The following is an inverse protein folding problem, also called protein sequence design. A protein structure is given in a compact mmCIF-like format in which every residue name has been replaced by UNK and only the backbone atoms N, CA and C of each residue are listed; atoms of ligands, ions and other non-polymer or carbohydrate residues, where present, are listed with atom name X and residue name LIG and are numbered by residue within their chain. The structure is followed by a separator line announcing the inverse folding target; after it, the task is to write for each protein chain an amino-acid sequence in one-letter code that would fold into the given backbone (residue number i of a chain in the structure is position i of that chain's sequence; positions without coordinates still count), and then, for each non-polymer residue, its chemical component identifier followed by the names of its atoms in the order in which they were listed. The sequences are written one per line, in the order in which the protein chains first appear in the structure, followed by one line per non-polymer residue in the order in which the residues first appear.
data_IF_751767708105
#
_entry.id   IF_751767708105
#
_cell.length_a   1.000
_cell.length_b   1.000
_cell.length_c   1.000
_cell.angle_alpha   90.00
_cell.angle_beta   90.00
_cell.angle_gamma   90.00
#
_symmetry.space_group_name_H-M   'P 1'
#
loop_
_entity.id
_entity.type
_entity.pdbx_description
1 polymer ?
#
# COMPACT_ATOMS: atom_id res chain seq x y z
N UNK A 1 13.53 15.95 -17.64
CA UNK A 1 13.52 16.14 -16.58
C UNK A 1 11.72 15.88 -15.75
N UNK A 2 11.49 15.15 -15.63
CA UNK A 2 9.84 14.22 -14.60
C UNK A 2 10.46 13.89 -13.39
N UNK A 3 11.81 13.95 -13.19
CA UNK A 3 11.91 12.68 -12.50
C UNK A 3 12.15 13.08 -10.49
N UNK A 4 12.53 14.60 -10.56
CA UNK A 4 13.01 14.69 -9.14
C UNK A 4 11.58 15.07 -8.03
N UNK A 5 10.40 14.45 -8.49
CA UNK A 5 9.78 14.60 -6.97
C UNK A 5 8.81 13.38 -7.54
N UNK A 6 8.99 12.20 -8.58
CA UNK A 6 8.18 10.98 -8.24
C UNK A 6 8.33 10.19 -7.25
N UNK A 7 7.87 9.47 -6.24
CA UNK A 7 8.12 8.64 -5.51
C UNK A 7 7.57 6.95 -6.00
N UNK A 8 7.82 5.64 -5.75
CA UNK A 8 7.54 4.56 -6.16
C UNK A 8 6.82 4.14 -4.46
N UNK A 9 5.65 4.51 -4.59
CA UNK A 9 5.09 4.04 -2.86
C UNK A 9 4.73 2.24 -2.89
N UNK A 10 4.53 1.71 -3.95
CA UNK A 10 4.30 0.12 -4.24
C UNK A 10 5.21 -0.52 -4.86
N UNK A 11 6.07 -0.99 -3.98
CA UNK A 11 7.13 -1.74 -4.41
C UNK A 11 7.30 -2.75 -4.05
N UNK A 12 7.58 -4.09 -4.72
CA UNK A 12 7.66 -5.41 -4.36
C UNK A 12 9.13 -6.09 -4.81
N UNK A 13 9.78 -6.75 -3.54
CA UNK A 13 10.41 -7.66 -3.89
C UNK A 13 10.50 -8.70 -3.83
N UNK A 14 11.51 -9.49 -3.81
CA UNK A 14 11.38 -11.11 -3.96
C UNK A 14 10.87 -11.96 -2.98
N UNK A 15 10.90 -11.25 -1.68
CA UNK A 15 10.15 -11.74 -0.56
C UNK A 15 8.83 -11.43 -0.63
N UNK A 16 7.90 -11.45 -1.80
CA UNK A 16 6.66 -11.31 -2.50
C UNK A 16 6.30 -12.55 -3.06
N UNK A 17 6.90 -13.86 -2.94
CA UNK A 17 6.33 -14.78 -3.60
C UNK A 17 5.66 -14.59 -4.76
N UNK A 18 5.94 -14.84 -5.90
CA UNK A 18 5.16 -15.07 -7.20
C UNK A 18 5.09 -13.27 -7.77
N UNK A 19 5.46 -12.75 -6.99
CA UNK A 19 5.32 -10.96 -7.56
C UNK A 19 6.31 -10.34 -7.62
N UNK A 20 7.22 -10.28 -6.75
CA UNK A 20 8.66 -9.57 -6.87
C UNK A 20 9.78 -10.68 -7.29
N UNK A 21 11.02 -10.53 -8.03
CA UNK A 21 11.91 -11.44 -8.71
C UNK A 21 13.50 -10.08 -8.24
N UNK A 22 13.32 -9.48 -7.88
CA UNK A 22 14.66 -8.63 -7.43
C UNK A 22 14.91 -8.62 -5.87
N UNK A 23 16.03 -8.75 -5.77
CA UNK A 23 16.55 -8.28 -3.77
C UNK A 23 15.78 -6.66 -3.85
N UNK A 24 15.70 -6.74 -2.45
CA UNK A 24 15.09 -5.26 -1.53
C UNK A 24 17.01 -3.83 -2.54
N UNK A 25 17.91 -5.16 -2.02
CA UNK A 25 19.26 -4.10 -2.56
C UNK A 25 19.00 -3.80 -4.34
N UNK A 26 19.01 -4.45 -5.08
CA UNK A 26 18.71 -4.74 -6.24
C UNK A 26 17.95 -3.65 -6.64
N UNK A 27 16.85 -3.31 -6.10
CA UNK A 27 15.73 -2.33 -6.09
C UNK A 27 16.21 -0.89 -5.69
N UNK A 28 16.76 -0.57 -4.80
CA UNK A 28 17.25 0.06 -4.00
C UNK A 28 18.70 0.83 -5.05
N UNK A 29 19.48 0.18 -5.43
CA UNK A 29 20.04 0.26 -6.65
C UNK A 29 19.88 1.14 -7.59
N UNK A 30 19.09 0.08 -8.58
CA UNK A 30 18.16 0.39 -9.36
C UNK A 30 17.37 1.97 -9.35
N UNK A 31 17.04 2.26 -8.47
CA UNK A 31 16.31 3.50 -7.80
C UNK A 31 17.44 4.87 -7.74
N UNK A 32 18.23 4.21 -6.84
CA UNK A 32 19.44 5.30 -6.94
C UNK A 32 20.21 5.66 -8.65
N UNK A 33 20.47 4.39 -9.34
CA UNK A 33 20.71 4.40 -10.32
C UNK A 33 19.86 5.66 -11.93
N UNK A 34 18.58 5.68 -11.23
CA UNK A 34 17.68 6.33 -12.02
C UNK A 34 17.36 8.23 -11.02
N UNK A 35 18.07 8.55 -10.45
CA UNK A 35 18.01 9.51 -9.74
C UNK A 35 16.95 9.47 -8.74
N UNK A 36 16.24 8.25 -8.53
CA UNK A 36 15.18 8.48 -7.51
C UNK A 36 15.78 8.98 -5.69
N UNK A 37 15.52 9.80 -4.54
CA UNK A 37 15.45 10.08 -3.55
C UNK A 37 14.97 9.24 -2.51
N UNK A 38 13.65 8.56 -2.89
CA UNK A 38 12.76 8.00 -1.69
C UNK A 38 12.49 6.76 -2.94
N UNK A 39 12.34 5.46 -2.10
CA UNK A 39 11.63 4.04 -2.61
C UNK A 39 11.04 3.45 -1.25
N UNK A 40 9.54 3.16 -1.60
CA UNK A 40 9.00 2.33 -0.60
C UNK A 40 9.54 0.95 -1.13
N UNK A 41 9.01 0.22 0.08
CA UNK A 41 9.28 -1.65 -0.26
C UNK A 41 7.98 -1.63 0.37
N UNK A 42 6.81 -2.37 -0.03
CA UNK A 42 5.61 -2.74 0.13
C UNK A 42 5.21 -4.30 -0.12
N UNK A 43 6.25 -5.03 0.64
CA UNK A 43 6.01 -6.57 0.43
C UNK A 43 4.25 -7.58 0.28
N UNK A 44 4.32 -8.23 -0.36
CA UNK A 44 2.77 -9.09 0.25
C UNK A 44 2.94 -10.20 1.61
N UNK A 45 2.11 -9.63 1.98
CA UNK A 45 2.22 -10.32 3.76
C UNK A 45 3.51 -10.56 4.71
N UNK A 46 4.69 -9.39 4.33
CA UNK A 46 5.96 -9.78 4.89
C UNK A 46 6.57 -8.44 4.81
N UNK A 47 7.28 -8.04 5.97
CA UNK A 47 8.26 -7.32 6.36
C UNK A 47 9.53 -7.93 6.47
N UNK A 48 9.30 -8.93 6.03
CA UNK A 48 10.74 -9.99 5.85
C UNK A 48 11.95 -9.48 5.44
N UNK A 49 11.78 -8.48 4.63
CA UNK A 49 12.92 -7.03 3.64
C UNK A 49 13.34 -6.25 3.92
N UNK A 50 12.50 -5.54 5.11
CA UNK A 50 12.54 -4.43 5.13
C UNK A 50 13.87 -3.67 6.03
N UNK A 51 14.94 -4.51 6.68
CA UNK A 51 15.76 -4.23 7.26
C UNK A 51 17.14 -4.08 6.01
N UNK A 52 17.05 -5.49 5.18
CA UNK A 52 18.02 -5.47 4.66
C UNK A 52 17.62 -3.89 3.55
N UNK A 53 16.74 -3.86 3.33
CA UNK A 53 16.04 -2.71 2.10
C UNK A 53 16.26 -1.18 2.89
N UNK A 54 16.12 -1.13 4.27
CA UNK A 54 16.78 0.30 5.04
C UNK A 54 17.94 0.40 5.18
N UNK A 55 19.08 -0.29 5.40
CA UNK A 55 20.48 -0.55 5.27
C UNK A 55 21.03 -0.20 3.84
N UNK A 56 20.27 -0.64 2.72
CA UNK A 56 20.96 -0.44 1.50
C UNK A 56 20.52 1.00 1.25
N UNK A 57 19.12 1.70 1.15
CA UNK A 57 18.71 2.89 1.01
C UNK A 57 19.60 4.08 2.13
N UNK A 58 20.26 3.44 2.78
CA UNK A 58 20.69 4.55 3.40
C UNK A 58 22.64 3.82 3.10
N UNK A 59 23.22 3.04 2.51
CA UNK A 59 24.31 2.91 1.83
C UNK A 59 24.20 3.71 0.55
N UNK A 60 22.88 3.98 0.20
CA UNK A 60 22.59 4.91 -1.58
C UNK A 60 22.20 5.92 -1.01
N UNK A 61 21.56 6.61 0.09
CA UNK A 61 21.68 8.20 0.29
C UNK A 61 19.60 8.15 -0.59
N UNK A 62 19.69 7.17 -0.27
CA UNK A 62 17.75 7.07 -0.44
C UNK A 62 16.53 7.03 0.63
N UNK A 63 15.59 7.62 0.43
CA UNK A 63 14.88 7.59 1.96
C UNK A 63 14.29 6.71 1.91
N UNK A 64 14.23 5.48 2.46
CA UNK A 64 13.41 4.35 2.66
C UNK A 64 11.77 4.80 3.21
N UNK A 65 11.16 4.37 2.65
CA UNK A 65 9.52 4.46 3.29
C UNK A 65 9.30 3.09 3.20
N UNK A 66 8.82 2.45 4.94
CA UNK A 66 8.41 0.90 5.18
C UNK A 66 7.14 1.00 4.51
N UNK A 67 6.53 -0.33 4.14
CA UNK A 67 4.92 0.11 4.06
C UNK A 67 4.86 -2.14 3.78
N UNK A 68 3.58 -2.44 3.65
CA UNK A 68 3.13 -3.50 3.24
C UNK A 68 1.71 -3.99 2.46
N UNK A 69 1.47 -4.70 1.99
CA UNK A 69 0.73 -4.86 1.32
C UNK A 69 -0.22 -5.70 1.57
N UNK A 70 -1.32 -5.89 1.88
CA UNK A 70 -2.07 -6.97 2.93
C UNK A 70 -3.27 -7.12 2.65
N UNK A 71 -4.42 -7.89 2.81
CA UNK A 71 -5.48 -8.65 2.69
C UNK A 71 -6.29 -7.29 3.56
N UNK A 72 -7.64 -6.74 2.76
CA UNK A 72 -8.42 -6.10 3.86
C UNK A 72 -9.99 -5.96 3.82
N UNK A 73 -10.35 -6.58 4.41
CA UNK A 73 -11.99 -6.79 4.65
C UNK A 73 -12.40 -7.54 4.03
N UNK A 74 -11.64 -8.41 2.89
CA UNK A 74 -11.65 -9.60 2.36
C UNK A 74 -10.83 -10.62 1.74
N UNK A 75 -11.01 -11.44 1.40
CA UNK A 75 -9.69 -12.63 1.13
C UNK A 75 -9.04 -11.93 -0.34
N UNK A 76 -9.85 -11.82 -0.76
CA UNK A 76 -9.62 -11.11 -2.77
C UNK A 76 -8.69 -10.22 -2.71
N UNK A 77 -9.07 -8.96 -1.73
CA UNK A 77 -8.92 -7.52 -2.00
C UNK A 77 -7.79 -7.17 -0.65
N UNK A 78 -6.61 -6.39 -1.51
CA UNK A 78 -5.57 -5.47 -0.60
C UNK A 78 -5.52 -4.06 -0.88
N UNK A 79 -5.01 -3.71 0.72
CA UNK A 79 -4.80 -1.77 0.56
C UNK A 79 -3.33 -2.28 1.13
N UNK A 80 -2.36 -1.28 0.31
CA UNK A 80 -0.98 -1.16 0.90
C UNK A 80 -0.82 0.22 2.20
N UNK A 81 -0.22 -0.24 3.76
CA UNK A 81 -0.15 0.00 4.78
C UNK A 81 1.15 0.75 4.33
N UNK A 82 1.64 2.38 4.59
CA UNK A 82 2.58 2.68 4.49
C UNK A 82 2.95 3.69 6.16
N UNK A 83 4.16 3.34 6.63
CA UNK A 83 4.62 4.29 8.09
C UNK A 83 4.31 5.37 7.64
N UNK A 84 4.36 6.09 8.86
CA UNK A 84 4.61 7.80 8.31
C UNK A 84 5.41 8.09 9.27
N UNK A 85 5.89 7.30 10.53
CA UNK A 85 7.26 7.44 10.94
C UNK A 85 8.14 6.38 11.92
N UNK A 86 8.80 6.25 13.09
CA UNK A 86 9.51 5.34 13.16
C UNK A 86 8.47 4.41 14.40
N UNK A 87 7.30 5.14 15.08
CA UNK A 87 6.13 5.12 15.51
C UNK A 87 5.08 3.76 14.75
N UNK A 88 5.25 4.40 13.33
CA UNK A 88 4.25 3.86 12.54
C UNK A 88 4.62 2.56 11.98
N UNK A 89 6.20 2.44 11.42
CA UNK A 89 7.28 1.41 11.76
C UNK A 89 6.50 0.52 12.94
N UNK A 90 6.60 0.52 14.09
CA UNK A 90 6.70 0.01 14.94
C UNK A 90 4.85 -1.10 15.39
N UNK A 91 4.48 0.20 14.56
CA UNK A 91 2.80 -0.37 14.69
C UNK A 91 2.65 -1.31 13.59
N UNK A 92 3.65 -1.35 12.45
CA UNK A 92 3.38 -2.26 11.31
C UNK A 92 3.53 -3.34 11.73
N UNK A 93 4.84 -3.86 12.61
CA UNK A 93 5.49 -4.94 13.14
C UNK A 93 4.35 -5.84 13.78
N UNK A 94 4.05 -4.53 14.92
CA UNK A 94 2.65 -5.21 16.21
C UNK A 94 1.92 -5.86 15.30
N UNK A 95 0.99 -4.93 14.16
CA UNK A 95 -0.03 -5.40 13.64
C UNK A 95 0.04 -6.74 12.69
N UNK A 96 1.26 -6.78 11.95
CA UNK A 96 1.70 -7.86 11.26
C UNK A 96 1.68 -8.97 12.18
N UNK A 97 2.54 -8.72 13.28
CA UNK A 97 2.77 -10.19 14.09
C UNK A 97 1.36 -10.36 14.69
N UNK A 98 0.25 -9.66 15.11
CA UNK A 98 -0.93 -10.26 15.94
C UNK A 98 -1.55 -10.90 14.69
N UNK A 99 -1.97 -10.28 13.42
CA UNK A 99 -2.40 -11.17 12.42
C UNK A 99 -2.30 -12.55 12.32
N UNK A 100 -0.92 -12.57 12.24
CA UNK A 100 0.03 -14.18 11.63
C UNK A 100 -0.36 -14.67 12.96
N UNK A 101 0.05 -14.40 13.93
CA UNK A 101 -0.56 -15.21 15.45
C UNK A 101 -1.91 -15.78 15.40
N UNK A 102 -3.12 -14.91 14.66
CA UNK A 102 -4.02 -15.14 14.85
C UNK A 102 -4.44 -16.51 13.31
N UNK A 103 -3.20 -17.06 12.62
CA UNK A 103 -3.61 -17.73 11.60
C UNK A 103 -3.06 -19.56 11.95
N UNK A 104 -4.35 -20.21 11.36
CA UNK A 104 -3.56 -21.34 11.09
C UNK A 104 -2.86 -21.88 10.52
N UNK A 105 -1.78 -22.96 9.89
CA UNK A 105 -0.63 -23.28 9.54
C UNK A 105 -1.35 -22.52 7.75
N UNK A 106 -0.19 -22.37 6.85
CA UNK A 106 -0.87 -21.78 5.65
C UNK A 106 -1.75 -20.72 5.57
N UNK A 107 -2.04 -20.11 6.33
CA UNK A 107 -3.22 -19.21 6.20
C UNK A 107 -2.50 -17.67 5.48
N UNK A 108 -3.10 -17.03 4.58
CA UNK A 108 -2.28 -15.68 4.88
C UNK A 108 -3.18 -14.50 5.87
N UNK A 109 -2.69 -13.44 6.12
CA UNK A 109 -3.37 -12.74 7.09
C UNK A 109 -4.32 -11.80 6.30
N UNK A 110 -5.25 -11.41 6.63
CA UNK A 110 -6.99 -10.90 6.57
C UNK A 110 -6.95 -9.89 7.63
N UNK A 111 -6.42 -8.70 7.41
CA UNK A 111 -7.45 -7.51 8.47
C UNK A 111 -9.12 -7.38 8.44
N UNK A 112 -9.30 -8.07 8.88
CA UNK A 112 -10.90 -8.16 8.77
C UNK A 112 -11.65 -6.81 9.46
N UNK A 113 -13.24 -6.85 9.15
CA UNK A 113 -13.84 -5.60 9.66
C UNK A 113 -13.65 -5.55 11.22
N UNK A 114 -14.13 -7.11 11.97
CA UNK A 114 -14.02 -7.25 13.34
C UNK A 114 -12.51 -6.59 13.96
N UNK A 115 -11.54 -7.13 13.28
CA UNK A 115 -9.77 -6.74 14.06
C UNK A 115 -9.57 -4.91 13.91
N UNK A 116 -11.27 -4.47 13.42
CA UNK A 116 -10.34 -3.31 13.24
C UNK A 116 -10.31 -2.04 14.26
N UNK A 117 -11.70 -2.23 15.49
CA UNK A 117 -11.52 -1.53 16.51
C UNK A 117 -10.43 -2.15 17.38
N UNK A 118 -9.97 -3.51 17.40
CA UNK A 118 -8.65 -4.01 18.10
C UNK A 118 -7.31 -3.55 17.99
N UNK A 119 -7.66 -3.19 16.61
CA UNK A 119 -6.13 -2.23 16.37
C UNK A 119 -6.45 -0.86 16.05
N UNK A 120 -7.21 -0.03 16.46
CA UNK A 120 -7.14 1.04 15.72
C UNK A 120 -6.17 1.84 16.46
N UNK A 121 -5.17 1.51 17.81
CA UNK A 121 -4.35 2.17 18.20
C UNK A 121 -2.83 2.49 16.94
N UNK A 122 -2.94 0.89 16.59
CA UNK A 122 -1.87 0.70 15.54
C UNK A 122 -1.70 1.47 14.47
N UNK A 123 -2.85 1.81 13.72
CA UNK A 123 -3.31 2.11 12.31
C UNK A 123 -3.44 3.47 12.29
N UNK A 124 -3.38 4.39 13.52
CA UNK A 124 -3.25 5.77 13.42
C UNK A 124 -2.03 6.55 12.80
N UNK A 125 -0.76 5.75 12.92
CA UNK A 125 0.53 6.73 12.25
C UNK A 125 0.74 5.83 11.16
N UNK A 126 -0.29 5.12 10.52
CA UNK A 126 -0.22 4.72 9.16
C UNK A 126 -1.18 5.24 7.83
N UNK A 127 -0.52 5.10 6.77
CA UNK A 127 -1.42 5.63 5.71
C UNK A 127 -2.09 4.18 5.10
N UNK A 128 -3.22 4.50 5.04
CA UNK A 128 -3.80 3.22 4.36
C UNK A 128 -3.96 3.77 2.45
N UNK A 129 -3.73 2.95 1.80
CA UNK A 129 -3.53 3.60 0.02
C UNK A 129 -4.64 2.57 -0.35
N UNK A 130 -5.56 2.91 -0.75
CA UNK A 130 -6.53 2.32 -1.82
C UNK A 130 -6.49 1.93 -3.08
N UNK A 131 -5.36 1.21 -3.36
CA UNK A 131 -5.14 0.86 -4.68
C UNK A 131 -5.83 -0.22 -5.54
N UNK A 132 -5.37 -0.39 -7.14
CA UNK A 132 -6.19 -1.30 -8.21
C UNK A 132 -6.90 -2.23 -7.37
N UNK A 133 -6.51 -2.81 -6.57
CA UNK A 133 -6.69 -4.10 -5.96
C UNK A 133 -7.80 -4.21 -4.43
N UNK A 134 -8.22 -3.19 -4.19
CA UNK A 134 -8.77 -2.88 -3.22
C UNK A 134 -10.62 -2.84 -3.45
N UNK A 135 -11.06 -2.75 -2.40
CA UNK A 135 -12.83 -2.48 -2.77
C UNK A 135 -13.00 -1.86 -3.08
N UNK A 136 -12.70 -0.50 -2.57
CA UNK A 136 -12.94 1.40 -3.16
C UNK A 136 -12.83 1.03 -4.11
N UNK A 137 -11.92 0.68 -5.11
CA UNK A 137 -11.64 0.77 -6.66
C UNK A 137 -12.61 0.03 -7.03
N UNK A 138 -12.69 -1.23 -6.78
CA UNK A 138 -13.73 -2.20 -7.81
C UNK A 138 -15.06 -1.30 -7.34
N UNK A 139 -15.50 -0.77 -6.82
CA UNK A 139 -16.72 -0.23 -6.34
C UNK A 139 -16.41 1.16 -7.54
N UNK A 140 -15.55 1.94 -7.48
CA UNK A 140 -15.09 3.20 -8.45
C UNK A 140 -15.54 2.06 -9.92
N UNK A 141 -14.87 1.28 -10.13
CA UNK A 141 -15.22 0.68 -11.24
C UNK A 141 -16.24 0.28 -11.65
N UNK A 142 -17.11 -0.52 -10.84
CA UNK A 142 -18.70 -0.83 -10.89
C UNK A 142 -19.57 0.38 -11.14
N UNK A 143 -19.12 1.55 -11.05
CA UNK A 143 -20.13 3.13 -11.12
C UNK A 143 -20.86 3.00 -9.90
N UNK A 144 -20.40 2.51 -8.42
CA UNK A 144 -20.92 2.26 -7.24
C UNK A 144 -20.64 3.28 -6.30
N UNK A 145 -20.39 4.63 -6.35
CA UNK A 145 -19.99 5.70 -5.67
C UNK A 145 -20.51 5.72 -4.29
N UNK A 146 -22.00 5.03 -3.97
CA UNK A 146 -22.52 5.01 -2.40
C UNK A 146 -21.22 4.10 -1.72
N UNK A 147 -21.42 2.66 -2.77
CA UNK A 147 -20.88 1.42 -2.11
C UNK A 147 -19.29 1.93 -1.72
N UNK A 148 -18.78 2.86 -2.68
CA UNK A 148 -16.93 3.17 -2.27
C UNK A 148 -17.24 3.96 -1.30
N UNK A 149 -17.93 4.57 -0.84
CA UNK A 149 -17.79 5.79 -0.22
C UNK A 149 -18.09 5.15 1.90
N UNK A 150 -19.24 4.32 1.51
CA UNK A 150 -19.36 3.02 2.14
C UNK A 150 -17.85 1.91 2.62
N UNK A 151 -16.93 1.76 1.59
CA UNK A 151 -15.75 1.42 2.17
C UNK A 151 -14.48 2.24 2.64
N UNK A 152 -14.57 3.61 2.32
CA UNK A 152 -13.85 4.84 3.06
C UNK A 152 -14.15 5.01 4.53
N UNK A 153 -16.32 4.71 4.91
CA UNK A 153 -16.43 4.85 5.95
C UNK A 153 -15.60 3.97 6.79
N UNK A 154 -15.97 2.90 6.26
CA UNK A 154 -15.54 1.82 7.00
C UNK A 154 -14.39 1.35 7.63
N UNK A 155 -13.16 2.30 6.57
CA UNK A 155 -11.84 1.84 6.91
C UNK A 155 -11.67 3.11 7.85
N UNK A 156 -12.04 4.33 7.88
CA UNK A 156 -11.82 5.20 8.33
C UNK A 156 -12.10 5.59 9.88
N UNK A 157 -12.87 4.34 9.92
CA UNK A 157 -13.52 4.07 11.58
C UNK A 157 -11.76 3.62 12.38
N UNK A 158 -11.12 2.80 11.88
CA UNK A 158 -9.48 2.53 12.32
C UNK A 158 -8.19 3.80 11.55
N UNK A 159 -8.40 3.68 10.41
CA UNK A 159 -7.22 4.65 9.55
C UNK A 159 -8.13 6.27 9.20
N UNK A 160 -7.18 7.29 9.93
CA UNK A 160 -7.80 8.51 9.67
C UNK A 160 -7.00 9.15 8.35
N UNK A 161 -6.02 7.97 7.97
CA UNK A 161 -5.42 8.68 7.12
C UNK A 161 -5.27 7.93 5.97
N UNK A 162 -6.26 8.07 4.90
CA UNK A 162 -6.30 7.30 3.86
C UNK A 162 -6.39 8.16 2.50
N UNK A 163 -5.54 7.70 1.50
CA UNK A 163 -5.05 8.21 0.08
C UNK A 163 -5.84 6.97 -1.13
N UNK A 164 -6.35 7.53 -2.00
CA UNK A 164 -6.63 6.41 -2.92
C UNK A 164 -5.51 7.07 -4.28
N UNK A 165 -5.07 5.06 -4.43
CA UNK A 165 -3.32 5.57 -5.36
C UNK A 165 -4.10 4.98 -6.43
N UNK A 166 -4.11 6.13 -7.45
CA UNK A 166 -4.06 6.09 -9.04
C UNK A 166 -3.23 5.57 -9.27
N UNK A 167 -3.07 4.62 -10.07
CA UNK A 167 -2.28 3.44 -10.99
C UNK A 167 -2.32 3.37 -12.41
N UNK A 168 -1.37 3.43 -13.53
CA UNK A 168 -1.69 3.59 -14.80
C UNK A 168 -0.23 3.00 -15.41
N UNK A 169 -0.62 1.96 -15.87
CA UNK A 169 0.27 1.00 -16.79
C UNK A 169 0.30 1.55 -18.06
N UNK A 170 -0.87 2.20 -18.63
CA UNK A 170 -1.19 2.72 -19.56
C UNK A 170 -1.92 1.58 -20.79
N UNK A 171 -2.24 0.64 -19.92
CA UNK A 171 -3.13 -0.51 -20.93
C UNK A 171 -4.59 -0.09 -21.14
N UNK A 172 -4.63 -0.44 -21.91
CA UNK A 172 -6.28 0.31 -22.77
C UNK A 172 -7.61 -0.36 -21.71
N UNK A 173 -7.40 -1.42 -20.73
CA UNK A 173 -8.80 -2.06 -20.50
C UNK A 173 -7.41 -2.29 -18.87
N UNK A 174 -8.78 -2.67 -18.03
CA UNK A 174 -8.82 -3.36 -16.49
C UNK A 174 -8.17 -2.31 -15.82
N UNK A 175 -8.17 -3.05 -14.06
CA UNK A 175 -7.84 -2.42 -13.17
C UNK A 175 -6.74 -1.43 -12.46
N UNK A 176 -5.73 -1.36 -13.66
CA UNK A 176 -4.54 -0.48 -13.91
C UNK A 176 -4.56 0.30 -15.16
N UNK A 177 -5.37 0.39 -15.91
CA UNK A 177 -5.41 1.25 -17.11
C UNK A 177 -5.57 2.99 -16.82
N UNK A 178 -5.30 3.41 -17.73
CA UNK A 178 -5.41 4.94 -17.99
C UNK A 178 -6.88 5.63 -17.15
N UNK A 179 -7.96 4.51 -17.75
CA UNK A 179 -9.24 5.25 -17.80
C UNK A 179 -9.41 4.51 -16.29
N UNK A 180 -9.49 3.71 -15.76
CA UNK A 180 -9.65 3.74 -14.42
C UNK A 180 -8.30 4.41 -13.40
N UNK A 181 -7.44 4.76 -13.38
CA UNK A 181 -6.90 5.98 -12.69
C UNK A 181 -7.92 7.24 -12.90
N UNK A 182 -8.02 7.63 -14.45
CA UNK A 182 -9.29 8.67 -14.17
C UNK A 182 -10.17 9.09 -13.57
N UNK A 183 -11.14 7.77 -13.70
CA UNK A 183 -11.91 7.23 -12.34
C UNK A 183 -11.82 7.42 -10.91
N UNK A 184 -10.95 7.18 -11.11
CA UNK A 184 -9.97 6.97 -9.48
C UNK A 184 -9.97 8.22 -8.78
N UNK A 185 -9.34 8.98 -9.73
CA UNK A 185 -8.86 10.53 -9.42
C UNK A 185 -10.18 11.49 -9.28
N UNK A 186 -11.09 11.21 -10.51
CA UNK A 186 -12.47 11.72 -10.38
C UNK A 186 -13.33 11.99 -9.38
N UNK A 187 -13.25 10.49 -8.95
CA UNK A 187 -13.58 10.35 -7.37
C UNK A 187 -12.98 10.75 -6.21
N UNK A 188 -12.04 10.64 -6.21
CA UNK A 188 -11.31 11.32 -5.50
C UNK A 188 -11.60 13.09 -5.13
N UNK A 189 -11.49 13.51 -6.18
CA UNK A 189 -11.87 15.16 -6.34
C UNK A 189 -13.39 15.34 -6.00
N UNK A 190 -14.22 14.44 -6.33
CA UNK A 190 -15.34 15.00 -6.19
C UNK A 190 -15.82 14.50 -4.95
N UNK A 191 -15.02 13.75 -4.09
CA UNK A 191 -15.20 13.78 -2.27
C UNK A 191 -14.55 14.30 -1.57
N UNK A 192 -12.97 15.23 -2.20
CA UNK A 192 -12.75 15.78 -1.42
C UNK A 192 -11.40 14.77 -0.47
N UNK A 193 -11.32 13.81 -1.36
CA UNK A 193 -10.52 12.87 -0.73
C UNK A 193 -9.07 12.81 -1.32
N UNK A 194 -8.13 12.53 -0.62
CA UNK A 194 -6.60 12.58 -1.39
C UNK A 194 -6.00 11.54 -2.19
N UNK A 195 -5.93 12.37 -3.49
CA UNK A 195 -5.25 10.98 -4.49
C UNK A 195 -3.65 11.35 -4.52
N UNK A 196 -3.12 10.25 -5.25
CA UNK A 196 -1.57 9.87 -5.11
C UNK A 196 -1.68 9.19 -6.43
N UNK A 197 -1.05 9.73 -7.46
CA UNK A 197 0.06 8.71 -8.59
C UNK A 197 1.11 7.99 -7.99
N UNK A 198 0.77 6.66 -8.71
CA UNK A 198 1.99 5.83 -8.24
C UNK A 198 3.13 4.78 -9.16
#
# INVERSE_FOLDING_TARGET
MLHENFIHLHTVSGYSFKFGTASPADLVAAASRNGFTSLALTDRDTLAGTIRFAKSCIAHQITPIIGITIKFLSEHHRVTLLARSGGGYSSLVRLVSALKLKLAHNEKPVLARADLENYADLTRDLFLLHGPDSLLQESIAARQPELALRHLQIAGEAFPHQVIECVSHLAPTGSRSTQMAARALGFARDHGIRAILS
#
